data_IF_992755372327
#
_entry.id   IF_992755372327
#
_cell.length_a   1.000
_cell.length_b   1.000
_cell.length_c   1.000
_cell.angle_alpha   90.00
_cell.angle_beta   90.00
_cell.angle_gamma   90.00
#
_symmetry.space_group_name_H-M   'P 1'
#
loop_
_entity.id
_entity.type
_entity.pdbx_description
1 polymer ?
#
# COMPACT_ATOMS: atom_id res chain seq x y z
N UNK A 1 25.47 -14.18 18.15
CA UNK A 1 25.04 -13.04 18.30
C UNK A 1 23.32 -14.20 18.29
N UNK A 2 22.76 -14.24 18.81
CA UNK A 2 21.45 -15.28 18.55
C UNK A 2 20.38 -14.56 17.81
N UNK A 3 20.25 -15.46 16.36
CA UNK A 3 18.98 -14.72 15.75
C UNK A 3 17.47 -15.52 16.21
N UNK A 4 16.94 -15.24 16.93
CA UNK A 4 15.77 -15.83 17.36
C UNK A 4 14.84 -15.52 15.99
N UNK A 5 14.59 -16.63 15.35
CA UNK A 5 13.66 -16.89 14.31
C UNK A 5 12.19 -16.44 14.96
N UNK A 6 11.68 -15.74 14.50
CA UNK A 6 10.31 -14.76 15.02
C UNK A 6 9.13 -16.01 14.76
N UNK A 7 8.49 -16.90 15.64
CA UNK A 7 7.35 -17.87 15.47
C UNK A 7 5.90 -17.43 15.45
N UNK A 8 5.59 -15.86 15.88
CA UNK A 8 4.58 -15.12 16.12
C UNK A 8 3.94 -14.39 14.70
N UNK A 9 3.14 -14.91 14.46
CA UNK A 9 2.20 -14.03 13.47
C UNK A 9 2.43 -12.24 13.58
N UNK A 10 3.02 -12.05 12.64
CA UNK A 10 3.08 -10.27 12.46
C UNK A 10 2.16 -9.27 12.07
N UNK A 11 1.87 -8.33 12.70
CA UNK A 11 0.81 -7.18 12.11
C UNK A 11 0.50 -6.66 10.72
N UNK A 12 1.72 -7.01 10.31
CA UNK A 12 1.76 -6.49 8.82
C UNK A 12 2.31 -4.93 9.17
N UNK A 13 2.81 -4.56 7.74
CA UNK A 13 3.17 -3.21 7.35
C UNK A 13 3.14 -2.63 6.33
N UNK A 14 2.59 -1.37 6.40
CA UNK A 14 1.55 -0.50 5.56
C UNK A 14 2.57 0.10 4.97
N UNK A 15 3.35 0.48 3.52
CA UNK A 15 3.97 1.24 3.14
C UNK A 15 3.48 2.05 1.84
N UNK A 16 3.79 3.16 1.31
CA UNK A 16 4.08 3.87 0.58
C UNK A 16 5.26 3.63 -0.41
N UNK A 17 4.71 3.10 -1.43
CA UNK A 17 5.72 2.50 -2.62
C UNK A 17 5.79 3.64 -3.63
N UNK A 18 6.73 3.66 -4.00
CA UNK A 18 6.54 4.64 -6.00
C UNK A 18 7.91 3.41 -6.34
N UNK A 19 7.17 3.35 -8.08
CA UNK A 19 8.30 2.76 -8.63
C UNK A 19 8.63 3.42 -10.23
N UNK A 20 9.90 3.78 -10.35
CA UNK A 20 10.04 4.47 -11.30
C UNK A 20 10.97 3.85 -11.83
N UNK A 21 11.14 3.60 -13.29
CA UNK A 21 12.12 2.52 -14.11
C UNK A 21 13.09 1.87 -13.58
N UNK A 22 12.07 0.59 -13.12
CA UNK A 22 12.62 -0.63 -12.48
C UNK A 22 13.13 -0.36 -11.17
N UNK A 23 13.24 1.01 -10.74
CA UNK A 23 13.63 1.34 -9.35
C UNK A 23 12.63 1.69 -8.50
N UNK A 24 12.51 0.80 -6.87
CA UNK A 24 11.61 1.01 -6.38
C UNK A 24 11.80 1.68 -5.05
N UNK A 25 11.26 2.55 -4.35
CA UNK A 25 11.26 3.13 -3.24
C UNK A 25 10.29 3.25 -2.58
N UNK A 26 10.48 2.38 -0.78
CA UNK A 26 9.74 3.30 0.16
C UNK A 26 9.93 4.38 0.81
N UNK A 27 8.96 5.25 0.26
CA UNK A 27 8.35 6.37 0.82
C UNK A 27 8.22 6.84 2.80
N UNK A 28 7.33 6.16 2.65
CA UNK A 28 6.95 6.40 4.05
C UNK A 28 6.77 4.97 4.23
N UNK A 29 6.95 4.32 5.52
CA UNK A 29 6.36 3.35 6.15
C UNK A 29 5.90 3.22 7.56
N UNK A 30 5.06 2.20 7.69
CA UNK A 30 5.00 1.87 9.25
C UNK A 30 4.43 0.52 9.73
N UNK A 31 4.55 -0.13 10.96
CA UNK A 31 4.45 -1.17 11.43
C UNK A 31 3.33 -1.03 12.05
N UNK A 32 2.42 -2.20 11.95
CA UNK A 32 1.20 -2.66 12.41
C UNK A 32 1.30 -2.83 13.88
N UNK A 33 0.63 -2.26 15.07
CA UNK A 33 0.40 -3.04 16.49
C UNK A 33 -0.01 -4.10 16.73
N UNK A 34 -1.27 -4.42 15.75
CA UNK A 34 -2.48 -5.39 15.89
C UNK A 34 -2.30 -6.09 14.49
N UNK A 35 -3.01 -7.04 14.82
CA UNK A 35 -3.00 -7.62 13.09
C UNK A 35 -4.06 -7.49 12.64
N UNK A 36 -4.77 -7.12 11.47
CA UNK A 36 -5.75 -6.74 10.76
C UNK A 36 -6.23 -8.32 10.62
N UNK A 37 -7.64 -8.21 11.01
CA UNK A 37 -8.80 -9.60 10.63
C UNK A 37 -9.81 -8.75 10.36
N UNK A 38 -11.18 -10.14 9.97
CA UNK A 38 -12.07 -9.63 9.62
C UNK A 38 -12.69 -8.27 10.50
N UNK A 39 -12.65 -8.41 11.57
CA UNK A 39 -13.59 -7.49 12.49
C UNK A 39 -12.55 -6.12 12.90
N UNK A 40 -11.52 -6.00 11.54
CA UNK A 40 -10.70 -4.56 12.12
C UNK A 40 -10.33 -4.35 10.83
N UNK A 41 -10.96 -4.24 9.98
CA UNK A 41 -10.52 -3.72 8.72
C UNK A 41 -9.51 -2.72 8.26
N UNK A 42 -8.53 -2.77 7.56
CA UNK A 42 -7.68 -1.97 7.04
C UNK A 42 -8.39 -0.93 5.89
N UNK A 43 -8.76 0.57 6.33
CA UNK A 43 -9.04 1.46 5.18
C UNK A 43 -7.60 2.12 4.67
N UNK A 44 -7.56 1.76 3.27
CA UNK A 44 -6.54 2.19 2.38
C UNK A 44 -6.80 3.85 1.39
N UNK A 45 -6.14 4.93 1.39
CA UNK A 45 -6.94 6.06 0.45
C UNK A 45 -5.31 6.83 0.04
N UNK A 46 -5.12 6.68 -1.41
CA UNK A 46 -4.35 7.59 -2.21
C UNK A 46 -4.76 8.91 -2.66
N UNK A 47 -4.70 10.18 -2.37
CA UNK A 47 -4.76 11.18 -3.27
C UNK A 47 -4.13 11.43 -4.39
N UNK A 48 -4.10 12.19 -5.63
CA UNK A 48 -3.41 12.70 -6.51
C UNK A 48 -3.81 14.16 -6.61
N UNK A 49 -2.98 15.18 -6.28
CA UNK A 49 -2.86 16.69 -6.87
C UNK A 49 -1.92 16.86 -7.74
N UNK A 50 -2.38 17.03 -8.94
CA UNK A 50 -1.07 17.59 -10.06
C UNK A 50 0.13 16.45 -9.64
N UNK A 51 1.36 16.49 -9.46
CA UNK A 51 2.23 15.47 -9.56
C UNK A 51 2.48 14.45 -8.44
N UNK A 52 1.47 14.90 -7.29
CA UNK A 52 1.61 15.05 -5.75
C UNK A 52 0.96 13.69 -5.34
N UNK A 53 1.15 12.53 -4.90
CA UNK A 53 0.56 11.57 -4.59
C UNK A 53 0.48 11.77 -2.32
N UNK A 54 -0.40 11.40 -2.15
CA UNK A 54 -0.26 11.76 -0.87
C UNK A 54 -1.58 9.93 -0.15
N UNK A 55 -0.82 9.26 0.50
CA UNK A 55 -1.11 7.81 1.63
C UNK A 55 -1.69 8.20 2.82
N UNK A 56 -2.91 7.65 2.75
CA UNK A 56 -3.31 7.73 4.11
C UNK A 56 -3.60 6.30 4.41
N UNK A 57 -4.16 6.08 5.59
CA UNK A 57 -4.89 4.81 5.95
C UNK A 57 -5.60 5.06 7.27
N UNK A 58 -6.34 4.63 7.97
CA UNK A 58 -7.08 4.21 9.06
C UNK A 58 -7.69 2.83 9.04
N UNK A 59 -7.91 2.29 10.61
CA UNK A 59 -7.98 1.16 11.23
C UNK A 59 -9.73 0.92 12.01
N UNK A 60 -10.32 2.67 11.47
CA UNK A 60 -12.01 2.58 11.96
C UNK A 60 -12.60 3.32 10.92
N UNK A 61 -12.06 3.44 9.75
CA UNK A 61 -12.95 4.01 8.42
C UNK A 61 -13.47 4.94 8.41
N UNK A 62 -13.10 6.20 9.48
CA UNK A 62 -13.57 7.62 10.30
C UNK A 62 -12.51 8.83 10.16
N UNK A 63 -11.46 8.09 10.99
CA UNK A 63 -9.99 8.90 11.11
C UNK A 63 -8.65 8.78 10.04
N UNK A 64 -8.66 8.96 9.01
CA UNK A 64 -7.55 9.05 8.16
C UNK A 64 -6.06 9.51 8.81
N UNK A 65 -5.15 8.91 9.06
CA UNK A 65 -3.75 9.39 9.23
C UNK A 65 -2.77 9.36 7.99
N UNK A 66 -2.08 10.48 7.68
CA UNK A 66 -1.14 10.50 6.56
C UNK A 66 -0.25 9.57 6.96
N UNK A 67 0.25 8.85 6.32
CA UNK A 67 1.13 7.74 5.92
C UNK A 67 2.36 8.80 5.50
N UNK A 68 2.33 9.14 3.95
CA UNK A 68 3.50 10.13 3.61
C UNK A 68 3.14 10.62 2.06
N UNK A 69 3.64 11.27 1.24
CA UNK A 69 3.64 11.78 0.10
C UNK A 69 4.78 11.60 -0.56
N UNK A 70 4.57 11.35 -2.02
CA UNK A 70 5.94 11.61 -2.66
C UNK A 70 5.11 12.14 -3.99
N UNK A 71 6.15 13.11 -5.63
CA UNK A 71 5.82 12.93 -6.23
C UNK A 71 6.19 12.62 -7.36
N UNK A 72 5.54 11.62 -8.33
CA UNK A 72 5.49 11.04 -9.41
C UNK A 72 4.99 10.93 -10.56
N UNK A 73 5.98 11.74 -12.43
CA UNK A 73 5.01 11.81 -13.00
C UNK A 73 4.50 11.01 -13.71
N UNK A 74 3.36 10.42 -13.57
CA UNK A 74 2.53 9.27 -14.61
C UNK A 74 1.71 9.58 -15.33
N UNK A 75 1.72 9.11 -16.42
CA UNK A 75 1.09 9.35 -17.90
C UNK A 75 0.02 7.92 -17.99
N UNK A 76 -1.34 8.36 -17.88
CA UNK A 76 -2.48 7.09 -18.49
C UNK A 76 -2.53 6.68 -16.84
N UNK A 77 -3.06 7.28 -15.75
CA UNK A 77 -2.67 6.48 -14.58
C UNK A 77 -3.95 5.10 -14.69
N UNK A 78 -3.80 4.48 -14.10
CA UNK A 78 -4.50 3.26 -13.91
C UNK A 78 -4.40 2.66 -12.43
N UNK A 79 -5.62 2.52 -11.54
CA UNK A 79 -5.48 1.99 -10.59
C UNK A 79 -6.49 0.82 -10.53
N UNK A 80 -5.89 0.05 -9.50
CA UNK A 80 -6.87 -1.03 -8.83
C UNK A 80 -6.13 -1.89 -7.25
N UNK A 81 -6.42 -3.10 -6.99
CA UNK A 81 -6.53 -3.54 -6.09
C UNK A 81 -5.45 -4.73 -6.87
N UNK A 82 -5.14 -5.42 -5.89
CA UNK A 82 -4.29 -6.52 -6.00
C UNK A 82 -3.72 -7.21 -4.63
N UNK A 83 -3.71 -8.77 -4.99
CA UNK A 83 -3.44 -9.48 -3.66
C UNK A 83 -2.48 -10.29 -4.25
N UNK A 84 -1.63 -10.64 -3.56
CA UNK A 84 -0.31 -11.69 -4.21
C UNK A 84 0.22 -12.59 -3.27
N UNK A 85 0.14 -13.63 -3.28
CA UNK A 85 0.71 -14.83 -2.07
C UNK A 85 2.26 -15.42 -2.78
N UNK A 86 3.31 -14.21 -2.20
CA UNK A 86 4.31 -14.59 -2.64
C UNK A 86 5.16 -15.69 -3.51
N UNK A 87 5.33 -15.83 -4.75
CA UNK A 87 6.01 -16.58 -5.60
C UNK A 87 6.31 -15.10 -6.48
N UNK A 88 7.31 -14.97 -5.69
CA UNK A 88 8.57 -13.54 -6.04
C UNK A 88 8.86 -14.03 -7.75
N UNK A 89 8.49 -13.43 -8.74
CA UNK A 89 9.25 -13.18 -9.90
C UNK A 89 10.68 -12.30 -9.88
N UNK A 90 11.85 -12.84 -10.33
CA UNK A 90 13.15 -12.34 -9.59
C UNK A 90 13.56 -10.62 -10.07
N UNK A 91 12.50 -9.91 -10.81
CA UNK A 91 11.97 -8.48 -10.42
C UNK A 91 11.77 -7.89 -9.49
N UNK A 92 11.14 -8.36 -8.62
CA UNK A 92 10.85 -8.11 -7.10
C UNK A 92 11.98 -8.06 -5.81
N UNK A 93 12.65 -8.80 -5.96
CA UNK A 93 13.82 -9.40 -5.16
C UNK A 93 14.43 -8.15 -5.09
N UNK A 94 14.96 -7.67 -6.17
CA UNK A 94 16.20 -6.14 -6.42
C UNK A 94 15.42 -5.12 -5.23
N UNK A 95 14.15 -5.10 -5.14
CA UNK A 95 13.74 -4.11 -4.55
C UNK A 95 13.34 -4.08 -3.29
N UNK A 96 13.21 -5.60 -2.66
CA UNK A 96 13.03 -5.90 -1.18
C UNK A 96 13.80 -6.99 -1.03
N UNK A 97 13.79 -6.69 0.74
CA UNK A 97 14.85 -8.14 0.91
C UNK A 97 13.70 -8.69 1.64
N UNK A 98 13.12 -9.69 1.40
CA UNK A 98 12.50 -11.12 2.14
C UNK A 98 12.75 -11.99 2.27
N UNK A 99 12.79 -12.70 3.53
CA UNK A 99 12.99 -13.74 3.87
C UNK A 99 12.63 -15.08 2.98
N UNK A 100 13.71 -15.67 1.87
CA UNK A 100 13.45 -16.88 0.91
C UNK A 100 12.91 -17.81 1.41
N UNK A 101 12.29 -17.81 2.39
CA UNK A 101 11.88 -19.12 3.20
C UNK A 101 10.42 -19.56 2.64
N UNK A 102 10.30 -20.36 1.61
CA UNK A 102 9.00 -21.23 1.30
C UNK A 102 7.87 -22.13 1.74
N UNK A 103 8.84 -21.96 3.05
CA UNK A 103 8.06 -22.89 3.90
C UNK A 103 6.52 -21.83 4.61
N UNK A 104 5.91 -21.78 3.79
CA UNK A 104 4.70 -20.77 3.62
C UNK A 104 3.79 -21.99 4.88
N UNK A 105 2.78 -21.33 5.60
CA UNK A 105 2.15 -22.08 6.26
C UNK A 105 0.97 -22.70 5.27
N UNK A 106 0.28 -23.81 5.51
CA UNK A 106 -0.56 -24.48 4.81
C UNK A 106 -1.82 -23.77 4.31
N UNK A 107 -1.88 -22.81 5.26
CA UNK A 107 -3.07 -21.48 4.76
C UNK A 107 -3.09 -20.96 4.20
N UNK A 108 -3.41 -20.26 2.68
CA UNK A 108 -3.02 -18.97 2.43
C UNK A 108 -3.40 -18.03 3.42
N UNK A 109 -3.53 -16.77 3.46
CA UNK A 109 -3.64 -15.54 4.15
C UNK A 109 -4.97 -15.22 3.01
N UNK A 110 -6.12 -15.28 3.88
CA UNK A 110 -7.39 -14.86 2.77
C UNK A 110 -7.57 -13.09 2.71
N UNK A 111 -7.53 -12.90 1.16
CA UNK A 111 -7.76 -11.24 1.26
C UNK A 111 -9.12 -11.12 1.21
N UNK A 112 -10.19 -10.85 1.52
CA UNK A 112 -11.18 -9.87 1.23
C UNK A 112 -11.07 -8.16 0.57
N UNK A 113 -11.72 -7.50 0.00
CA UNK A 113 -11.68 -6.22 -0.46
C UNK A 113 -13.15 -6.02 -0.31
N UNK A 114 -13.76 -5.18 1.05
CA UNK A 114 -15.06 -5.15 0.88
C UNK A 114 -15.65 -3.92 -0.07
N UNK A 115 -14.56 -3.04 -0.25
CA UNK A 115 -14.83 -1.59 -1.15
C UNK A 115 -13.76 -0.87 -1.80
N UNK A 116 -13.97 -0.87 -3.19
CA UNK A 116 -12.94 -0.16 -3.82
C UNK A 116 -13.67 1.14 -4.34
N UNK A 117 -13.27 2.58 -4.08
CA UNK A 117 -14.10 3.45 -5.02
C UNK A 117 -12.54 4.76 -5.39
N UNK A 118 -12.80 5.27 -6.59
CA UNK A 118 -12.48 5.90 -7.40
C UNK A 118 -13.19 7.61 -7.45
N UNK A 119 -12.96 8.48 -6.92
CA UNK A 119 -13.83 9.87 -6.69
C UNK A 119 -12.37 10.98 -7.12
N UNK A 120 -13.24 11.61 -8.48
CA UNK A 120 -12.42 12.30 -9.29
C UNK A 120 -13.26 13.88 -8.90
N UNK A 121 -12.85 14.75 -8.47
CA UNK A 121 -13.08 16.25 -8.62
C UNK A 121 -12.11 17.08 -9.48
N UNK A 122 -13.10 17.22 -10.57
CA UNK A 122 -13.05 18.00 -11.91
C UNK A 122 -12.25 19.19 -11.47
N UNK A 123 -11.07 19.74 -12.35
CA UNK A 123 -10.92 21.51 -11.79
C UNK A 123 -12.29 22.01 -12.06
N UNK A 124 -12.88 22.73 -11.17
CA UNK A 124 -13.92 23.78 -11.43
C UNK A 124 -13.62 24.77 -12.99
N UNK A 125 -13.59 24.33 -13.85
CA UNK A 125 -13.74 25.89 -14.62
C UNK A 125 -14.90 26.68 -14.52
N UNK A 126 -14.68 27.35 -13.37
CA UNK A 126 -15.42 28.37 -13.75
C UNK A 126 -15.06 29.62 -14.61
N UNK A 127 -16.40 29.92 -15.63
CA UNK A 127 -16.18 30.36 -16.88
C UNK A 127 -15.70 31.67 -16.70
N UNK A 128 -14.52 31.81 -17.64
CA UNK A 128 -13.90 33.22 -17.32
C UNK A 128 -15.09 33.92 -18.21
N UNK A 129 -15.56 34.24 -17.42
CA UNK A 129 -16.47 35.77 -17.46
C UNK A 129 -15.77 36.93 -17.48
N UNK A 130 -14.78 36.84 -18.20
CA UNK A 130 -14.48 38.51 -19.15
C UNK A 130 -14.17 38.40 -20.23
#
# INVERSE_FOLDING_TARGET
IKTTRQRDPQPGTIDLLVEENDIARSVARIDLKEMITGDQPLYLRLTKEGARYTAYYSLDGERYQQLGSADAMLRDVRVGLIACDGIITQSMTSTFWFDSDTTKPDTPFDVAFDYFQIKNKGIVYEQMKK
#
